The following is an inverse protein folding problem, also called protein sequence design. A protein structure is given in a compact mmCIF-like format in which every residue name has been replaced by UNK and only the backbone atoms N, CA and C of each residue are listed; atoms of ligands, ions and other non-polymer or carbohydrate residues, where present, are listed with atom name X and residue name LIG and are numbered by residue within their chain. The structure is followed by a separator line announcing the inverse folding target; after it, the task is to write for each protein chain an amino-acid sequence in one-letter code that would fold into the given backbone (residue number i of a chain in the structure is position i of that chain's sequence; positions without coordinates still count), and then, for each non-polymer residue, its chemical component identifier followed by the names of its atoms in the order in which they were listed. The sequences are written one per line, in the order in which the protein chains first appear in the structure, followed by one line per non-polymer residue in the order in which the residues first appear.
data_IF_318886906751
#
_entry.id   IF_318886906751
#
_cell.length_a   1.000
_cell.length_b   1.000
_cell.length_c   1.000
_cell.angle_alpha   90.00
_cell.angle_beta   90.00
_cell.angle_gamma   90.00
#
_symmetry.space_group_name_H-M   'P 1'
#
loop_
_entity.id
_entity.type
_entity.pdbx_description
1 polymer ?
#
# COMPACT_ATOMS: atom_id res chain seq x y z
N UNK A 1 -1.63 -24.77 -12.71
CA UNK A 1 -2.11 -25.23 -11.32
C UNK A 1 -1.26 -24.89 -10.38
N UNK A 2 -0.03 -25.38 -10.32
CA UNK A 2 0.88 -24.73 -8.84
C UNK A 2 1.36 -22.83 -9.05
N UNK A 3 1.58 -22.38 -9.95
CA UNK A 3 1.81 -21.01 -10.26
C UNK A 3 0.45 -20.00 -9.59
N UNK A 4 -0.74 -20.55 -9.91
CA UNK A 4 -2.07 -20.15 -8.93
C UNK A 4 -1.73 -19.76 -7.59
N UNK A 5 -1.27 -21.23 -7.33
CA UNK A 5 -1.31 -21.77 -5.70
C UNK A 5 -0.16 -21.10 -5.06
N UNK A 6 1.32 -20.72 -5.67
CA UNK A 6 2.14 -19.53 -5.40
C UNK A 6 1.66 -18.76 -5.37
N UNK A 7 0.65 -17.70 -5.95
CA UNK A 7 0.72 -16.54 -6.60
C UNK A 7 -0.46 -16.42 -5.24
N UNK A 8 -0.92 -17.07 -4.73
CA UNK A 8 -2.35 -17.31 -3.23
C UNK A 8 -1.45 -17.14 -2.73
N UNK A 9 -0.28 -18.12 -2.21
CA UNK A 9 0.47 -18.23 -1.08
C UNK A 9 1.26 -16.54 -1.13
N UNK A 10 2.07 -16.34 -1.86
CA UNK A 10 2.47 -14.90 -2.30
C UNK A 10 1.65 -14.12 -1.36
N UNK A 11 0.44 -13.65 -1.77
CA UNK A 11 -0.28 -12.73 -1.80
C UNK A 11 -1.02 -12.75 0.20
N UNK A 12 -1.26 -14.23 0.57
CA UNK A 12 -1.45 -14.45 1.82
C UNK A 12 0.17 -14.01 2.74
N UNK A 13 0.95 -14.65 2.21
CA UNK A 13 2.38 -13.90 2.66
C UNK A 13 2.26 -12.32 3.13
N UNK A 14 2.27 -11.80 1.74
CA UNK A 14 2.28 -10.21 1.73
C UNK A 14 0.79 -9.41 2.69
N UNK A 15 0.02 -10.24 2.73
CA UNK A 15 -1.28 -9.96 3.58
C UNK A 15 -0.52 -9.67 4.72
N UNK A 16 -0.45 -10.93 5.78
CA UNK A 16 -0.01 -10.79 7.17
C UNK A 16 1.59 -9.96 7.26
N UNK A 17 2.48 -10.04 6.74
CA UNK A 17 3.94 -9.21 6.76
C UNK A 17 3.05 -8.20 6.74
N UNK A 18 2.80 -7.70 5.71
CA UNK A 18 2.10 -6.26 5.23
C UNK A 18 1.41 -5.54 6.85
N UNK A 19 0.33 -6.34 6.88
CA UNK A 19 -0.33 -6.12 8.05
C UNK A 19 0.77 -5.39 9.10
N UNK A 20 1.67 -6.40 9.51
CA UNK A 20 2.89 -5.96 11.07
C UNK A 20 3.43 -4.62 10.29
N UNK A 21 3.85 -4.32 9.17
CA UNK A 21 4.33 -3.11 8.81
C UNK A 21 3.37 -2.26 9.08
N UNK A 22 2.44 -1.76 8.22
CA UNK A 22 1.08 -0.91 7.82
C UNK A 22 -0.03 -1.28 7.69
N UNK A 23 -0.72 -0.52 8.46
CA UNK A 23 -2.31 -1.05 8.88
C UNK A 23 -3.40 -0.37 6.77
N UNK A 24 -2.21 0.37 6.43
CA UNK A 24 -2.59 0.78 5.30
C UNK A 24 -2.75 -0.39 4.13
N UNK A 25 -2.05 -1.98 4.21
CA UNK A 25 -1.69 -2.36 3.76
C UNK A 25 -3.42 -3.22 3.33
N UNK A 26 -4.18 -2.90 4.55
CA UNK A 26 -5.37 -3.83 4.58
C UNK A 26 -6.58 -2.75 2.77
N UNK A 27 -6.19 -1.68 3.08
CA UNK A 27 -6.30 -1.02 1.68
C UNK A 27 -5.96 -1.94 0.26
N UNK A 28 -4.69 -2.39 0.15
CA UNK A 28 -4.42 -3.14 -0.97
C UNK A 28 -4.67 -4.42 -1.04
N UNK A 29 -5.22 -4.93 0.28
CA UNK A 29 -5.43 -6.42 0.03
C UNK A 29 -7.18 -6.26 -0.23
N UNK A 30 -8.11 -5.14 0.17
CA UNK A 30 -9.32 -4.74 -0.11
C UNK A 30 -9.19 -5.09 -1.79
N UNK A 31 -8.64 -4.08 -2.52
CA UNK A 31 -8.58 -3.46 -3.35
C UNK A 31 -8.36 -4.49 -4.43
N UNK A 32 -7.46 -5.31 -4.08
CA UNK A 32 -6.82 -6.77 -4.64
C UNK A 32 -7.93 -7.65 -4.55
N UNK A 33 -8.53 -8.22 -3.59
CA UNK A 33 -10.06 -8.94 -3.67
C UNK A 33 -11.24 -8.65 -4.26
N UNK A 34 -11.58 -7.26 -4.26
CA UNK A 34 -12.37 -6.21 -4.93
C UNK A 34 -12.24 -6.44 -6.43
N UNK A 35 -11.00 -6.57 -7.37
CA UNK A 35 -10.13 -6.89 -8.48
C UNK A 35 -11.09 -8.28 -8.97
N UNK A 36 -10.50 -9.20 -8.07
CA UNK A 36 -10.12 -10.31 -8.58
C UNK A 36 -11.88 -11.37 -8.59
N UNK A 37 -12.62 -10.15 -7.85
CA UNK A 37 -14.18 -9.97 -7.51
C UNK A 37 -14.93 -9.69 -9.02
N UNK A 38 -14.78 -8.58 -8.83
CA UNK A 38 -15.27 -8.35 -10.61
C UNK A 38 -14.45 -8.69 -11.96
N UNK A 39 -13.52 -8.78 -11.80
CA UNK A 39 -12.83 -9.88 -13.51
C UNK A 39 -13.32 -11.01 -13.33
N UNK A 40 -13.28 -11.82 -12.60
CA UNK A 40 -13.63 -13.74 -12.31
C UNK A 40 -15.38 -13.69 -12.41
N UNK A 41 -15.88 -12.85 -12.50
CA UNK A 41 -17.43 -13.54 -12.70
C UNK A 41 -17.74 -14.69 -11.74
N UNK A 42 -17.53 -14.21 -10.22
CA UNK A 42 -17.32 -15.11 -9.20
C UNK A 42 -18.32 -15.92 -8.56
N UNK A 43 -18.27 -17.38 -9.96
CA UNK A 43 -19.24 -18.66 -9.73
C UNK A 43 -18.45 -19.52 -9.90
N UNK A 44 -17.23 -19.24 -10.80
CA UNK A 44 -16.53 -20.38 -10.93
C UNK A 44 -14.76 -20.77 -10.52
N UNK A 45 -14.38 -20.01 -9.59
CA UNK A 45 -13.15 -20.38 -9.14
C UNK A 45 -13.50 -21.64 -8.04
N UNK A 46 -13.21 -22.58 -8.87
CA UNK A 46 -12.96 -24.22 -8.60
C UNK A 46 -11.41 -24.24 -7.98
N UNK A 47 -11.20 -23.96 -6.72
CA UNK A 47 -9.80 -24.38 -6.06
C UNK A 47 -10.15 -25.87 -5.66
N UNK A 48 -9.12 -26.38 -6.06
CA UNK A 48 -9.23 -27.70 -5.60
C UNK A 48 -8.72 -27.78 -3.73
N UNK A 49 -9.23 -28.77 -3.27
CA UNK A 49 -8.79 -29.34 -2.23
C UNK A 49 -7.29 -29.64 -1.90
N UNK A 50 -6.59 -30.04 -2.50
CA UNK A 50 -5.12 -29.92 -2.68
C UNK A 50 -4.22 -29.32 -2.60
N UNK A 51 -4.66 -28.18 -3.56
CA UNK A 51 -4.32 -26.53 -3.28
C UNK A 51 -4.40 -26.02 -1.78
N UNK A 52 -5.04 -25.92 -1.09
CA UNK A 52 -5.49 -25.54 -0.15
C UNK A 52 -4.29 -26.26 0.88
N UNK A 53 -4.61 -27.76 0.86
CA UNK A 53 -3.60 -27.88 1.95
C UNK A 53 -1.99 -27.69 1.62
N UNK A 54 -1.48 -27.53 0.57
CA UNK A 54 -0.39 -26.90 -0.35
C UNK A 54 -0.28 -25.46 0.68
N UNK A 55 -1.00 -24.73 0.39
CA UNK A 55 -0.60 -23.03 0.96
C UNK A 55 -0.74 -23.35 2.53
N UNK A 56 -1.41 -24.33 3.19
CA UNK A 56 -1.88 -24.53 4.80
C UNK A 56 -0.34 -25.00 4.73
N UNK A 57 0.34 -25.91 4.45
CA UNK A 57 1.82 -26.67 4.77
C UNK A 57 2.92 -25.23 4.54
N UNK A 58 2.96 -24.86 3.31
CA UNK A 58 3.64 -23.69 3.61
C UNK A 58 3.32 -22.45 4.36
N UNK A 59 2.49 -21.94 5.05
CA UNK A 59 2.29 -21.09 6.15
C UNK A 59 2.85 -21.53 7.45
N UNK A 60 2.34 -23.10 7.73
CA UNK A 60 2.48 -23.28 8.92
C UNK A 60 4.48 -23.75 9.19
N UNK A 61 5.05 -23.68 7.71
CA UNK A 61 6.66 -23.73 7.98
C UNK A 61 7.09 -22.35 7.83
N UNK A 62 6.25 -21.48 7.19
CA UNK A 62 6.92 -19.95 8.00
C UNK A 62 7.09 -19.83 9.12
N UNK A 63 5.84 -20.21 9.81
CA UNK A 63 4.93 -20.01 11.17
C UNK A 63 6.16 -20.32 12.26
N UNK A 64 6.99 -21.70 11.87
CA UNK A 64 7.78 -22.33 12.21
C UNK A 64 9.15 -21.80 11.97
N UNK A 65 9.48 -21.50 10.95
CA UNK A 65 10.94 -20.57 10.89
C UNK A 65 10.61 -19.73 11.91
N UNK A 66 9.73 -18.39 12.01
CA UNK A 66 9.44 -17.61 12.37
C UNK A 66 10.04 -17.61 14.15
N UNK A 67 9.28 -18.66 14.59
CA UNK A 67 9.65 -18.97 16.50
C UNK A 67 11.06 -19.40 16.27
N UNK A 68 11.76 -20.29 15.24
CA UNK A 68 12.94 -20.30 14.86
C UNK A 68 14.04 -19.12 15.21
N UNK A 69 13.61 -18.41 14.15
CA UNK A 69 14.11 -16.85 14.18
C UNK A 69 14.14 -16.09 15.41
N UNK A 70 13.15 -16.69 16.59
CA UNK A 70 12.84 -15.91 17.62
C UNK A 70 13.83 -16.40 19.22
N UNK A 71 14.80 -17.51 18.54
CA UNK A 71 15.50 -17.82 19.81
C UNK A 71 16.96 -17.98 18.93
N UNK A 72 17.09 -17.22 17.97
CA UNK A 72 18.51 -16.49 17.94
C UNK A 72 19.21 -15.27 18.52
N UNK A 73 18.37 -14.35 18.86
CA UNK A 73 18.75 -12.66 19.85
C UNK A 73 17.30 -12.43 20.08
N UNK A 74 18.09 -11.94 21.26
CA UNK A 74 17.32 -11.32 21.86
C UNK A 74 16.34 -9.58 21.44
N UNK A 75 17.24 -9.47 20.37
CA UNK A 75 16.83 -8.10 19.70
C UNK A 75 15.84 -8.32 18.58
N UNK A 76 15.75 -9.79 17.53
CA UNK A 76 15.12 -10.16 16.50
C UNK A 76 13.64 -10.36 17.68
N UNK A 77 13.70 -10.60 18.58
CA UNK A 77 12.56 -11.01 19.74
C UNK A 77 11.59 -10.01 19.69
N UNK A 78 12.40 -9.33 20.31
CA UNK A 78 11.70 -7.59 20.73
C UNK A 78 11.12 -7.08 19.53
N UNK A 79 11.91 -6.98 18.76
CA UNK A 79 11.45 -6.22 16.91
C UNK A 79 10.33 -7.22 16.36
N UNK A 80 9.84 -8.30 16.26
CA UNK A 80 9.30 -9.13 15.94
C UNK A 80 7.73 -9.14 16.77
N UNK A 81 8.24 -8.95 18.17
CA UNK A 81 6.61 -8.60 19.43
C UNK A 81 6.25 -7.20 19.28
N UNK A 82 7.24 -6.49 18.95
CA UNK A 82 6.37 -4.95 18.59
C UNK A 82 5.77 -4.83 17.17
N UNK A 83 6.26 -5.38 15.77
CA UNK A 83 5.71 -6.10 14.93
C UNK A 83 4.25 -6.65 15.18
N UNK A 84 4.42 -7.75 15.85
CA UNK A 84 2.92 -8.46 16.01
C UNK A 84 2.05 -7.18 16.90
N UNK A 85 1.91 -6.41 17.90
CA UNK A 85 1.25 -5.57 19.04
C UNK A 85 0.97 -4.74 17.58
N UNK A 86 2.02 -4.39 17.04
CA UNK A 86 0.94 -3.36 16.03
C UNK A 86 0.29 -3.73 14.96
N UNK A 87 0.38 -4.87 14.33
CA UNK A 87 -0.34 -5.65 13.65
C UNK A 87 -1.93 -6.22 14.17
N UNK A 88 -1.45 -6.65 15.59
CA UNK A 88 -2.74 -6.97 16.28
C UNK A 88 -3.47 -5.80 17.24
N UNK A 89 -2.74 -5.08 16.85
CA UNK A 89 -3.29 -3.45 18.05
C UNK A 89 -4.91 -3.00 17.77
N UNK A 90 -5.68 -3.22 16.43
CA UNK A 90 -6.81 -3.19 16.52
C UNK A 90 -7.88 -4.56 16.91
N UNK A 91 -7.68 -5.60 17.12
CA UNK A 91 -8.37 -6.52 17.65
C UNK A 91 -8.10 -6.43 19.38
N UNK A 92 -6.47 -6.01 19.64
CA UNK A 92 -6.43 -6.22 20.77
C UNK A 92 -7.33 -4.68 21.57
N UNK A 93 -7.37 -3.68 21.55
CA UNK A 93 -7.82 -2.53 21.01
C UNK A 93 -10.02 -2.57 21.39
N UNK A 94 -9.76 -3.34 20.32
CA UNK A 94 -11.37 -3.91 20.29
C UNK A 94 -11.88 -4.86 21.33
N UNK A 95 -10.84 -5.86 21.73
CA UNK A 95 -11.08 -6.85 23.04
C UNK A 95 -10.70 -6.06 24.36
N UNK A 96 -10.24 -4.38 24.72
CA UNK A 96 -10.00 -4.05 25.88
C UNK A 96 -11.20 -2.79 25.93
N UNK A 97 -11.51 -2.41 24.76
CA UNK A 97 -12.19 -0.71 25.24
C UNK A 97 -13.64 -1.24 24.14
N UNK A 98 -13.90 -2.47 23.51
CA UNK A 98 -15.37 -2.31 22.46
C UNK A 98 -15.05 -1.42 21.51
N UNK A 99 -14.62 -0.49 21.42
CA UNK A 99 -14.00 0.50 20.25
C UNK A 99 -13.21 0.16 19.24
N UNK A 100 -13.71 0.63 18.13
CA UNK A 100 -12.52 0.18 17.28
C UNK A 100 -11.43 1.40 17.19
N UNK A 101 -11.22 1.90 18.08
CA UNK A 101 -10.00 3.37 17.73
C UNK A 101 -8.78 2.80 18.44
N UNK A 102 -7.65 3.41 17.52
CA UNK A 102 -6.20 3.22 17.53
C UNK A 102 -5.31 4.21 17.62
N UNK A 103 -4.39 4.02 18.79
CA UNK A 103 -3.98 5.29 18.79
C UNK A 103 -2.85 6.26 18.09
N UNK A 104 -2.37 5.19 16.75
CA UNK A 104 -1.89 6.09 15.20
C UNK A 104 -2.84 6.51 14.34
N UNK A 105 -4.74 5.87 14.73
CA UNK A 105 -5.14 6.61 14.09
C UNK A 105 -5.81 8.17 14.39
N UNK A 106 -5.57 7.77 16.05
CA UNK A 106 -5.75 9.48 16.26
C UNK A 106 -4.61 10.39 16.03
N UNK A 107 -3.58 10.00 16.34
CA UNK A 107 -2.30 10.28 16.11
C UNK A 107 -2.58 11.59 14.39
N UNK A 108 -2.71 10.08 13.35
CA UNK A 108 -2.69 10.88 11.94
C UNK A 108 -3.70 11.55 11.96
N UNK A 109 -5.02 12.12 12.58
CA UNK A 109 -6.18 12.91 12.14
C UNK A 109 -5.43 14.15 13.09
N UNK A 110 -4.62 14.06 13.94
CA UNK A 110 -4.49 15.19 14.53
C UNK A 110 -3.06 15.77 13.82
N UNK A 111 -2.14 15.16 12.81
CA UNK A 111 -1.82 15.66 11.57
C UNK A 111 -2.17 16.77 10.80
N UNK A 112 -3.11 16.51 10.73
CA UNK A 112 -4.53 16.76 9.55
C UNK A 112 -4.26 19.03 9.57
N UNK A 113 -2.96 19.56 9.07
CA UNK A 113 -2.77 20.80 9.97
C UNK A 113 -2.43 21.32 8.52
N UNK A 114 -3.64 22.76 7.94
CA UNK A 114 -3.61 23.29 6.81
C UNK A 114 -2.48 24.35 6.72
N UNK A 115 -2.19 25.49 5.67
CA UNK A 115 -1.70 26.49 5.48
C UNK A 115 -2.24 28.22 6.26
N UNK A 116 -2.16 28.69 7.10
CA UNK A 116 -2.61 29.68 7.14
C UNK A 116 -2.58 31.21 6.16
N UNK A 117 -1.27 31.09 5.80
CA UNK A 117 -0.75 32.19 5.07
C UNK A 117 -1.31 31.32 3.29
N UNK A 118 -1.81 32.31 2.73
CA UNK A 118 -2.63 32.38 1.07
C UNK A 118 -1.50 32.30 0.05
N UNK A 119 -0.31 32.86 0.26
CA UNK A 119 0.72 32.39 -0.20
C UNK A 119 1.60 31.06 -0.09
N UNK A 120 1.37 30.62 0.63
CA UNK A 120 1.93 29.03 0.98
C UNK A 120 0.84 28.22 0.34
N UNK A 121 -0.11 28.06 0.29
CA UNK A 121 -1.43 28.16 -0.64
C UNK A 121 -1.09 27.64 -1.96
N UNK A 122 -0.45 28.99 -2.40
CA UNK A 122 -0.11 29.11 -4.13
C UNK A 122 1.20 28.45 -4.70
N UNK A 123 2.43 28.78 -3.21
CA UNK A 123 3.55 28.61 -4.13
C UNK A 123 3.92 27.65 -3.49
N UNK A 124 3.71 26.99 -1.82
CA UNK A 124 4.58 26.12 -0.73
C UNK A 124 5.47 27.13 -0.32
N UNK A 125 6.52 26.91 0.81
CA UNK A 125 7.46 27.68 1.43
C UNK A 125 8.49 27.07 1.16
N UNK A 126 8.54 25.92 0.14
CA UNK A 126 9.55 25.14 -0.48
C UNK A 126 10.16 24.19 0.72
N UNK A 127 9.67 24.44 2.10
CA UNK A 127 10.27 23.22 3.00
C UNK A 127 9.38 22.16 3.40
N UNK A 128 10.50 21.08 3.52
CA UNK A 128 10.28 19.72 3.39
C UNK A 128 10.56 19.56 4.46
N UNK A 129 11.46 19.52 5.43
CA UNK A 129 11.73 19.31 7.00
C UNK A 129 11.71 20.58 7.11
N UNK A 130 11.79 20.51 8.89
CA UNK A 130 12.19 21.78 9.88
C UNK A 130 13.48 21.45 10.21
N UNK A 131 13.81 22.66 10.20
CA UNK A 131 15.96 22.93 10.94
C UNK A 131 15.87 22.07 12.08
N UNK A 132 15.56 21.36 12.36
CA UNK A 132 15.75 20.14 13.57
C UNK A 132 15.42 18.94 12.38
N UNK A 133 15.60 18.79 11.36
CA UNK A 133 15.11 17.54 10.81
C UNK A 133 13.90 16.45 10.74
N UNK A 134 13.20 17.22 11.25
CA UNK A 134 11.51 16.82 11.10
C UNK A 134 10.76 17.16 10.44
N UNK A 135 9.75 16.62 10.02
CA UNK A 135 8.53 16.95 8.47
C UNK A 135 8.21 18.38 9.13
N UNK A 136 8.22 19.28 8.22
CA UNK A 136 7.94 20.69 7.98
C UNK A 136 6.00 20.39 8.93
N UNK A 137 5.68 21.36 9.95
CA UNK A 137 4.97 21.43 10.83
C UNK A 137 4.16 20.16 11.25
N UNK A 138 5.23 19.37 11.65
CA UNK A 138 5.01 17.81 12.12
C UNK A 138 3.59 17.14 11.51
N UNK A 139 3.65 17.17 10.24
CA UNK A 139 2.47 16.19 9.32
C UNK A 139 3.22 15.55 8.85
N UNK A 140 2.50 14.68 8.89
CA UNK A 140 3.31 13.23 7.83
C UNK A 140 2.60 12.76 6.12
N UNK A 141 1.32 13.66 6.48
CA UNK A 141 0.24 13.16 4.93
C UNK A 141 0.49 13.98 4.33
N UNK A 142 1.00 13.29 3.18
CA UNK A 142 1.12 13.27 1.37
C UNK A 142 0.70 14.46 0.98
N UNK A 143 -0.80 14.74 0.73
CA UNK A 143 -1.06 15.95 0.34
C UNK A 143 -1.06 17.19 1.02
N UNK A 144 -0.86 16.94 2.24
CA UNK A 144 -0.44 18.60 3.40
C UNK A 144 0.77 18.78 2.80
N UNK A 145 1.91 17.65 2.81
CA UNK A 145 3.51 17.99 2.97
C UNK A 145 3.51 18.75 1.45
N UNK A 146 2.81 17.67 0.64
CA UNK A 146 3.01 18.74 -0.83
C UNK A 146 2.48 20.18 -1.14
N UNK A 147 1.15 20.96 -0.61
CA UNK A 147 0.83 22.24 -0.48
C UNK A 147 2.06 22.76 0.72
N UNK A 148 2.55 22.44 1.54
CA UNK A 148 3.66 23.26 2.39
C UNK A 148 5.15 23.40 1.26
N UNK A 149 5.45 21.99 0.58
CA UNK A 149 6.52 22.49 -0.12
C UNK A 149 6.20 23.37 -1.30
N UNK A 150 5.24 22.99 -2.30
CA UNK A 150 5.05 23.71 -3.50
C UNK A 150 3.68 23.86 -3.95
N UNK A 151 3.12 24.52 -2.71
CA UNK A 151 1.81 24.90 -2.85
C UNK A 151 0.49 23.67 -3.65
N UNK A 152 -0.38 24.70 -3.99
CA UNK A 152 -1.60 24.04 -4.71
C UNK A 152 -1.25 23.41 -6.20
N UNK A 153 -0.59 24.75 -6.78
CA UNK A 153 -0.06 24.55 -8.12
C UNK A 153 1.18 23.03 -8.16
N UNK A 154 2.19 23.34 -7.65
CA UNK A 154 2.79 22.03 -7.64
C UNK A 154 1.71 20.26 -7.31
N UNK A 155 0.91 20.39 -6.39
CA UNK A 155 0.33 19.51 -5.91
C UNK A 155 -0.99 19.31 -7.40
N UNK A 156 -0.87 20.44 -7.78
CA UNK A 156 -1.95 20.17 -9.19
C UNK A 156 -1.20 19.12 -10.42
N UNK A 157 0.43 19.82 -10.49
CA UNK A 157 1.37 19.27 -11.40
C UNK A 157 1.84 17.54 -11.16
N UNK A 158 1.84 17.41 -9.65
CA UNK A 158 2.33 15.98 -9.42
C UNK A 158 0.85 15.22 -9.85
N UNK A 159 -0.52 15.71 -9.64
CA UNK A 159 -1.38 14.64 -9.94
C UNK A 159 -1.85 14.76 -11.38
N UNK A 160 -1.35 15.71 -12.15
CA UNK A 160 -1.48 15.74 -13.95
C UNK A 160 -0.62 14.82 -14.03
N UNK A 161 1.06 14.69 -13.77
CA UNK A 161 2.12 13.74 -14.41
C UNK A 161 2.08 12.20 -13.32
N UNK A 162 1.39 12.10 -12.45
CA UNK A 162 0.59 10.57 -12.11
C UNK A 162 -0.58 10.07 -13.21
N UNK A 163 -1.62 10.99 -13.70
CA UNK A 163 -2.72 10.65 -14.43
C UNK A 163 -2.01 10.39 -15.68
N UNK A 164 -1.19 11.17 -16.12
CA UNK A 164 -0.41 11.16 -17.98
C UNK A 164 0.09 9.71 -17.61
N UNK A 165 1.02 9.78 -16.00
CA UNK A 165 2.13 8.40 -16.69
C UNK A 165 1.40 7.04 -16.61
N UNK A 166 -0.10 7.23 -15.65
CA UNK A 166 -0.85 5.78 -15.46
C UNK A 166 -1.76 5.58 -16.66
N UNK A 167 -2.45 6.71 -17.60
CA UNK A 167 -2.90 6.75 -18.81
C UNK A 167 -1.83 6.28 -20.03
N UNK A 168 -0.21 7.02 -20.03
CA UNK A 168 0.49 5.93 -20.99
C UNK A 168 0.75 4.89 -20.63
N UNK A 169 0.91 4.23 -19.93
CA UNK A 169 0.48 2.76 -19.67
C UNK A 169 -0.83 2.03 -19.83
N UNK A 170 -1.82 2.79 -19.83
CA UNK A 170 -2.84 2.01 -20.09
C UNK A 170 -3.30 1.54 -21.66
N UNK A 171 -2.69 3.13 -22.28
CA UNK A 171 -2.43 3.05 -23.87
C UNK A 171 -1.70 1.74 -24.67
N UNK A 172 -1.00 1.75 -23.45
CA UNK A 172 0.38 0.87 -23.99
C UNK A 172 -0.42 -0.98 -23.37
N UNK A 173 -0.93 -0.44 -22.74
CA UNK A 173 -1.64 -2.46 -22.46
C UNK A 173 -3.09 -2.63 -22.56
N UNK A 174 -3.56 -2.13 -23.25
CA UNK A 174 -5.37 -2.13 -23.29
C UNK A 174 -6.16 -3.09 -23.26
N UNK A 175 -5.27 -4.26 -23.71
CA UNK A 175 -5.64 -6.04 -23.00
C UNK A 175 -5.81 -6.17 -21.91
N UNK A 176 -5.18 -5.50 -20.53
CA UNK A 176 -5.68 -5.61 -19.18
C UNK A 176 -7.41 -4.45 -18.95
N UNK A 177 -7.33 -4.38 -19.47
CA UNK A 177 -8.93 -3.69 -19.41
C UNK A 177 -8.35 -2.36 -18.52
N UNK A 178 -9.58 -1.64 -18.41
CA UNK A 178 -9.53 -0.15 -17.72
C UNK A 178 -9.20 -0.11 -15.95
N UNK A 179 -10.06 -1.30 -15.19
CA UNK A 179 -10.28 -1.29 -13.97
C UNK A 179 -8.97 -1.85 -13.40
N UNK A 180 -7.98 -1.78 -13.47
CA UNK A 180 -6.50 -2.09 -12.90
C UNK A 180 -5.81 -0.62 -13.00
N UNK A 181 -6.15 0.48 -14.09
CA UNK A 181 -5.59 1.58 -13.83
C UNK A 181 -6.54 2.48 -13.29
N UNK A 182 -7.70 2.47 -13.26
CA UNK A 182 -8.78 3.02 -11.91
C UNK A 182 -8.46 2.61 -10.48
N UNK A 183 -7.93 1.17 -10.27
CA UNK A 183 -7.75 1.11 -9.09
C UNK A 183 -6.01 1.61 -8.51
N UNK A 184 -5.11 1.61 -10.07
CA UNK A 184 -3.96 2.23 -9.54
C UNK A 184 -4.07 3.76 -9.02
N UNK A 185 -5.48 4.40 -9.49
CA UNK A 185 -5.20 5.68 -9.40
C UNK A 185 -5.76 6.20 -7.87
N UNK A 186 -6.90 4.95 -7.81
CA UNK A 186 -7.27 5.16 -6.27
C UNK A 186 -6.76 5.05 -5.19
N UNK A 187 -5.87 3.99 -5.41
CA UNK A 187 -4.83 3.80 -4.82
C UNK A 187 -3.85 5.30 -4.16
N UNK A 188 -3.54 5.56 -5.69
CA UNK A 188 -2.74 7.12 -5.37
C UNK A 188 -3.16 7.96 -4.03
N UNK A 189 -4.55 8.40 -4.12
CA UNK A 189 -4.87 9.11 -3.38
C UNK A 189 -5.23 8.78 -2.03
N UNK A 190 -5.56 7.61 -1.66
CA UNK A 190 -5.76 6.47 -0.56
C UNK A 190 -4.56 6.71 0.13
N UNK A 191 -3.69 6.15 -0.44
CA UNK A 191 -1.88 6.43 0.11
C UNK A 191 -1.16 8.08 0.43
N UNK A 192 -1.79 8.50 -0.43
CA UNK A 192 -1.49 10.05 -0.02
C UNK A 192 -2.21 11.33 1.03
N UNK A 193 -3.29 10.67 0.97
CA UNK A 193 -4.12 11.02 2.24
C UNK A 193 -3.43 10.41 3.68
N UNK A 194 -2.43 9.22 3.61
CA UNK A 194 -1.58 9.06 5.06
C UNK A 194 -0.58 9.45 4.92
N UNK A 195 -0.08 9.58 3.63
CA UNK A 195 2.07 9.76 3.67
C UNK A 195 2.36 9.95 2.20
N UNK A 196 3.41 10.98 1.95
CA UNK A 196 3.75 11.03 0.82
C UNK A 196 4.03 9.59 -0.05
N UNK A 197 3.26 9.23 -1.22
CA UNK A 197 3.55 8.44 -1.92
C UNK A 197 3.53 8.67 -3.40
N UNK A 198 4.68 8.35 -4.08
CA UNK A 198 4.54 8.31 -5.70
C UNK A 198 4.60 6.76 -6.05
N UNK A 199 3.63 6.34 -6.84
CA UNK A 199 3.45 5.07 -7.34
C UNK A 199 4.09 4.95 -9.05
N UNK A 200 4.62 6.25 -9.34
CA UNK A 200 5.29 5.83 -10.53
C UNK A 200 6.78 5.05 -11.03
N UNK A 201 6.93 4.80 -9.69
CA UNK A 201 8.10 3.61 -9.79
C UNK A 201 7.38 2.03 -9.88
N UNK A 202 5.92 1.76 -9.42
CA UNK A 202 5.43 0.68 -9.28
C UNK A 202 4.65 0.37 -11.24
N UNK A 203 4.74 1.49 -11.57
CA UNK A 203 3.79 2.08 -12.75
C UNK A 203 4.96 1.78 -14.15
N UNK A 204 5.97 1.90 -13.97
CA UNK A 204 7.25 1.97 -15.11
C UNK A 204 7.76 0.35 -15.60
N UNK A 205 7.53 -0.71 -14.51
CA UNK A 205 7.89 -1.69 -15.23
C UNK A 205 6.66 -2.35 -16.47
N UNK A 206 5.36 -1.64 -16.35
CA UNK A 206 4.39 -2.42 -16.86
C UNK A 206 4.76 -1.34 -18.33
N UNK A 207 5.49 -0.17 -18.81
CA UNK A 207 5.79 0.20 -19.67
C UNK A 207 6.60 -0.36 -20.44
N UNK A 208 7.80 -0.90 -19.89
CA UNK A 208 8.78 -2.04 -20.48
C UNK A 208 8.34 -3.14 -21.00
N UNK A 209 6.86 -4.09 -20.41
CA UNK A 209 6.84 -5.08 -20.21
C UNK A 209 6.06 -5.19 -21.68
N UNK A 210 5.58 -4.15 -21.87
CA UNK A 210 4.74 -4.21 -23.28
C UNK A 210 5.27 -4.57 -24.14
N UNK A 211 6.34 -3.64 -24.27
CA UNK A 211 7.53 -4.11 -25.25
C UNK A 211 7.90 -5.13 -25.96
N UNK A 212 7.97 -5.99 -24.70
CA UNK A 212 8.56 -7.55 -24.79
C UNK A 212 7.57 -8.44 -25.30
N UNK A 213 6.34 -8.48 -25.12
CA UNK A 213 5.55 -8.87 -25.40
C UNK A 213 4.90 -8.88 -26.77
N UNK A 214 5.12 -7.44 -27.42
CA UNK A 214 4.92 -7.45 -28.88
C UNK A 214 6.15 -8.10 -29.62
N UNK A 215 7.30 -7.88 -29.52
CA UNK A 215 8.65 -8.45 -29.64
C UNK A 215 8.50 -10.02 -30.12
N UNK A 216 7.91 -10.44 -29.54
CA UNK A 216 7.64 -12.28 -29.66
C UNK A 216 6.17 -12.95 -30.60
N UNK A 217 5.57 -11.69 -30.51
CA UNK A 217 4.29 -11.56 -31.53
C UNK A 217 4.49 -11.30 -32.61
N UNK A 218 5.72 -11.12 -33.42
CA UNK A 218 5.83 -11.01 -34.69
C UNK A 218 6.74 -11.62 -35.07
#
# INVERSE_FOLDING_TARGET
MYEKVFLCFAFCLMSIVGMMMARTTLVGILMAIAFVVFKSNMWKLKIKISSIKLVLIMFIVLCAFSLFVMNFSYEVKTSLLVAYDFGFELINSYTQTGQLETASTNAMFRMYIFPSLFKTWVIGDGLWMDSFGRFYMHTDIGFIRMIFYFGIVGLISFIVFQVVSIFAVYRNNKYLGKIPFILIFVYFFVLNLKGFTDLFYLIIPFCYCSSFTLKHRC
#
